data_IF_331062874892
#
_entry.id   IF_331062874892
#
_cell.length_a   1.000
_cell.length_b   1.000
_cell.length_c   1.000
_cell.angle_alpha   90.00
_cell.angle_beta   90.00
_cell.angle_gamma   90.00
#
_symmetry.space_group_name_H-M   'P 1'
#
loop_
_entity.id
_entity.type
_entity.pdbx_description
1 polymer ?
#
# COMPACT_ATOMS: atom_id res chain seq x y z
N UNK A 1 -17.78 0.60 -5.86
CA UNK A 1 -16.43 1.18 -5.06
C UNK A 1 -16.28 1.07 -3.97
N UNK A 2 -15.29 0.18 -3.28
CA UNK A 2 -15.04 -0.12 -1.59
C UNK A 2 -14.63 1.31 -1.50
N UNK A 3 -14.79 1.65 -0.04
CA UNK A 3 -14.49 2.89 0.88
C UNK A 3 -13.34 2.06 1.72
N UNK A 4 -12.15 2.60 2.11
CA UNK A 4 -11.88 2.40 2.89
C UNK A 4 -10.92 3.36 3.88
N UNK A 5 -10.30 3.52 4.92
CA UNK A 5 -9.51 4.73 5.70
C UNK A 5 -8.38 3.69 5.94
N UNK A 6 -7.10 4.72 5.66
CA UNK A 6 -6.10 4.49 5.67
C UNK A 6 -4.81 5.66 7.01
N UNK A 7 -4.41 4.97 7.29
CA UNK A 7 -3.96 5.80 8.16
C UNK A 7 -1.96 4.83 8.22
N UNK A 8 -1.02 6.00 7.99
CA UNK A 8 0.37 5.11 8.13
C UNK A 8 1.26 5.69 9.24
N UNK A 9 2.15 4.90 9.80
CA UNK A 9 2.93 5.13 10.90
C UNK A 9 4.95 5.23 9.85
N UNK A 10 5.21 6.05 9.82
CA UNK A 10 6.82 5.95 9.16
C UNK A 10 7.78 6.16 9.79
N UNK A 11 8.68 5.05 9.87
CA UNK A 11 9.68 4.64 10.15
C UNK A 11 9.48 4.16 11.45
N UNK A 12 9.13 2.96 11.50
CA UNK A 12 8.66 1.83 12.76
C UNK A 12 9.75 1.11 13.01
N UNK A 13 9.52 0.20 14.05
CA UNK A 13 10.93 -0.67 14.27
C UNK A 13 9.96 -1.88 13.92
N UNK A 14 9.96 -2.66 13.17
CA UNK A 14 9.49 -3.82 12.35
C UNK A 14 9.16 -4.88 13.66
N UNK A 15 9.79 -5.59 14.67
CA UNK A 15 10.05 -6.43 15.32
C UNK A 15 9.59 -6.36 16.50
N UNK A 16 9.64 -4.91 17.09
CA UNK A 16 8.39 -4.48 18.31
C UNK A 16 7.66 -4.36 18.18
N UNK A 17 6.93 -3.72 16.96
CA UNK A 17 5.74 -3.49 16.65
C UNK A 17 4.76 -5.19 16.15
N UNK A 18 5.85 -5.81 15.37
CA UNK A 18 5.14 -7.37 15.65
C UNK A 18 4.95 -7.99 17.10
N UNK A 19 5.67 -7.78 17.70
CA UNK A 19 5.82 -8.20 19.04
C UNK A 19 4.75 -7.78 19.88
N UNK A 20 4.21 -6.36 19.91
CA UNK A 20 2.67 -5.88 20.20
C UNK A 20 1.76 -6.20 19.89
N UNK A 21 1.90 -6.68 18.82
CA UNK A 21 0.54 -7.07 17.38
C UNK A 21 0.13 -8.49 18.03
N UNK A 22 1.40 -9.53 18.50
CA UNK A 22 1.20 -10.52 19.26
C UNK A 22 1.06 -10.85 20.19
N UNK A 23 1.38 -9.73 21.19
CA UNK A 23 1.11 -9.92 22.52
C UNK A 23 -0.34 -9.62 23.22
N UNK A 24 -1.05 -9.37 21.42
CA UNK A 24 -2.29 -8.75 21.69
C UNK A 24 -3.32 -9.80 21.15
N UNK A 25 -2.93 -10.56 20.96
CA UNK A 25 -3.22 -11.66 19.97
C UNK A 25 -4.03 -11.31 18.54
N UNK A 26 -3.02 -10.36 17.77
CA UNK A 26 -3.22 -10.17 16.18
C UNK A 26 -2.97 -11.20 15.60
N UNK A 27 -4.11 -11.59 14.67
CA UNK A 27 -3.52 -12.77 13.85
C UNK A 27 -2.77 -12.46 13.32
N UNK A 28 -1.58 -13.12 12.58
CA UNK A 28 -0.76 -13.21 11.62
C UNK A 28 -1.42 -13.58 9.89
N UNK A 29 -1.70 -13.48 9.14
CA UNK A 29 -1.93 -13.14 8.15
C UNK A 29 -1.35 -14.29 6.77
N UNK A 30 -0.25 -13.42 6.60
CA UNK A 30 0.71 -13.74 5.38
C UNK A 30 2.27 -12.88 5.62
N UNK A 31 3.17 -13.57 4.76
CA UNK A 31 4.12 -12.78 4.06
C UNK A 31 4.00 -12.54 2.62
N UNK A 32 3.71 -10.83 2.32
CA UNK A 32 3.82 -11.08 0.25
C UNK A 32 5.19 -10.44 -0.24
N UNK A 33 5.71 -11.28 -0.95
CA UNK A 33 6.58 -10.54 -1.99
C UNK A 33 5.34 -9.64 -3.06
N UNK A 34 5.70 -8.58 -3.03
CA UNK A 34 4.37 -7.78 -4.31
C UNK A 34 5.30 -7.81 -5.59
N UNK A 35 4.73 -7.09 -6.58
CA UNK A 35 5.28 -6.87 -7.68
C UNK A 35 4.10 -5.68 -8.28
N UNK A 36 4.51 -4.72 -8.16
CA UNK A 36 3.17 -3.64 -9.46
C UNK A 36 3.53 -3.32 -10.54
N UNK A 37 2.67 -2.77 -11.35
CA UNK A 37 2.84 -1.82 -12.87
C UNK A 37 1.84 -1.11 -12.03
N UNK A 38 2.05 0.28 -12.76
CA UNK A 38 1.60 1.78 -12.18
C UNK A 38 1.02 2.06 -13.88
N UNK A 39 -0.39 2.26 -13.78
CA UNK A 39 -0.65 2.88 -15.16
C UNK A 39 -1.54 4.32 -15.13
N UNK A 40 -1.11 5.51 -15.33
CA UNK A 40 -2.14 6.63 -15.22
C UNK A 40 -3.20 6.30 -16.13
N UNK A 41 -4.19 7.10 -15.01
CA UNK A 41 -5.63 7.10 -15.86
C UNK A 41 -5.83 8.11 -16.88
N UNK A 42 -6.94 7.34 -17.84
CA UNK A 42 -7.28 7.55 -18.55
C UNK A 42 -8.85 8.40 -18.82
N UNK A 43 -9.23 9.74 -19.34
CA UNK A 43 -8.19 10.82 -19.74
C UNK A 43 -7.40 10.93 -18.27
N UNK A 44 -5.91 11.63 -18.06
CA UNK A 44 -5.54 11.84 -17.16
C UNK A 44 -6.25 12.46 -15.72
N UNK A 45 -5.62 11.94 -14.76
CA UNK A 45 -6.45 12.12 -13.42
C UNK A 45 -5.34 12.30 -12.26
N UNK A 46 -4.79 13.61 -11.60
CA UNK A 46 -3.77 12.97 -10.34
C UNK A 46 -3.95 12.47 -9.52
N UNK A 47 -5.37 12.30 -9.29
CA UNK A 47 -5.50 11.58 -7.93
C UNK A 47 -6.23 10.00 -8.05
N UNK A 48 -6.25 9.64 -9.30
CA UNK A 48 -6.52 8.07 -10.32
C UNK A 48 -5.50 7.51 -11.12
N UNK A 49 -5.42 6.05 -10.51
CA UNK A 49 -4.68 5.73 -11.36
C UNK A 49 -5.02 3.80 -11.51
N UNK A 50 -4.54 3.17 -12.43
CA UNK A 50 -4.53 1.74 -12.39
C UNK A 50 -2.93 0.73 -11.96
N UNK A 51 -3.83 -0.07 -10.63
CA UNK A 51 -2.47 -1.20 -10.53
C UNK A 51 -2.67 -2.00 -10.52
N UNK A 52 -1.37 -2.84 -11.60
CA UNK A 52 -2.27 -4.28 -11.63
C UNK A 52 -0.77 -4.78 -10.67
N UNK A 53 -0.97 -5.73 -9.98
CA UNK A 53 -0.48 -6.08 -8.81
C UNK A 53 -0.80 -7.74 -8.72
N UNK A 54 0.51 -8.63 -8.22
CA UNK A 54 0.67 -9.84 -7.62
C UNK A 54 1.17 -9.74 -6.02
N UNK A 55 0.69 -10.45 -5.42
CA UNK A 55 1.93 -10.47 -4.07
C UNK A 55 1.73 -12.08 -3.89
N UNK A 56 2.30 -12.80 -4.96
CA UNK A 56 3.11 -14.01 -5.17
C UNK A 56 1.83 -15.32 -5.22
N UNK A 57 0.74 -14.61 -4.41
CA UNK A 57 -0.51 -15.83 -4.75
C UNK A 57 -1.83 -15.90 -5.42
N UNK A 58 -2.01 -14.27 -5.73
CA UNK A 58 -2.59 -13.37 -6.78
C UNK A 58 -2.51 -12.61 -7.22
N UNK A 59 -3.17 -12.37 -8.07
CA UNK A 59 -3.12 -10.81 -9.27
C UNK A 59 -4.41 -10.18 -9.09
N UNK A 60 -4.06 -8.44 -8.94
CA UNK A 60 -5.32 -7.86 -8.96
C UNK A 60 -4.99 -7.05 -9.73
N UNK A 61 -6.31 -6.75 -10.63
CA UNK A 61 -6.42 -5.09 -11.81
C UNK A 61 -7.23 -3.64 -10.61
N UNK A 62 -6.94 -3.10 -10.41
CA UNK A 62 -7.10 -1.75 -9.52
C UNK A 62 -7.61 -0.54 -9.78
N UNK A 63 -8.64 -0.10 -10.15
CA UNK A 63 -9.13 1.21 -10.47
C UNK A 63 -8.48 1.60 -8.74
N UNK A 64 -7.66 2.90 -8.18
CA UNK A 64 -7.56 3.61 -7.35
C UNK A 64 -8.04 5.11 -7.40
N UNK A 65 -8.68 5.49 -6.62
CA UNK A 65 -8.59 6.93 -6.96
C UNK A 65 -8.89 7.46 -4.94
N UNK A 66 -7.57 8.49 -4.98
CA UNK A 66 -7.82 9.36 -3.64
C UNK A 66 -9.36 10.48 -3.49
N UNK A 67 -9.95 10.42 -2.39
CA UNK A 67 -10.97 11.47 -2.48
C UNK A 67 -10.15 12.89 -1.45
N UNK A 68 -10.10 13.95 -1.33
CA UNK A 68 -9.67 14.74 -0.70
C UNK A 68 -10.63 14.94 0.52
N UNK A 69 -10.34 14.32 1.27
CA UNK A 69 -10.82 14.35 3.19
C UNK A 69 -9.58 14.54 4.21
N UNK A 70 -9.97 14.60 5.32
CA UNK A 70 -9.27 14.87 6.29
C UNK A 70 -8.08 13.65 6.73
N UNK A 71 -8.73 12.76 6.40
CA UNK A 71 -8.03 11.19 6.36
C UNK A 71 -8.68 10.71 4.90
N UNK A 72 -7.77 10.18 4.30
CA UNK A 72 -7.91 9.40 2.92
C UNK A 72 -8.98 8.62 2.70
N UNK A 73 -9.99 8.76 1.92
CA UNK A 73 -10.83 7.94 1.75
C UNK A 73 -9.98 7.45 0.75
N UNK A 74 -9.85 6.19 0.32
CA UNK A 74 -9.52 5.61 -0.91
C UNK A 74 -10.33 4.87 -1.56
N UNK A 75 -11.16 5.18 -2.51
CA UNK A 75 -11.94 4.42 -3.63
C UNK A 75 -11.52 3.59 -4.49
N UNK A 76 -11.70 2.19 -4.14
CA UNK A 76 -10.96 0.95 -5.11
C UNK A 76 -12.20 0.16 -5.86
N UNK A 77 -11.92 0.04 -7.15
CA UNK A 77 -12.70 -0.80 -7.80
C UNK A 77 -11.65 -2.36 -8.36
N UNK A 78 -11.54 -3.17 -7.58
CA UNK A 78 -10.43 -4.14 -7.66
C UNK A 78 -11.36 -5.42 -8.47
N UNK A 79 -10.72 -6.13 -9.05
CA UNK A 79 -10.83 -7.62 -9.67
C UNK A 79 -9.87 -8.08 -9.46
N UNK A 80 -9.90 -9.64 -9.56
CA UNK A 80 -8.76 -10.57 -9.50
C UNK A 80 -8.84 -11.30 -10.99
N UNK A 81 -7.19 -11.11 -11.59
CA UNK A 81 -6.91 -11.72 -12.56
C UNK A 81 -6.21 -12.70 -13.00
N UNK A 82 -6.48 -13.86 -13.78
CA UNK A 82 -5.50 -14.95 -13.63
C UNK A 82 -4.13 -14.83 -14.39
N UNK A 83 -3.59 -13.78 -15.21
CA UNK A 83 -2.09 -13.69 -15.38
C UNK A 83 -2.09 -12.75 -15.45
N UNK A 84 -0.75 -11.84 -14.77
CA UNK A 84 -0.06 -10.53 -15.16
C UNK A 84 0.31 -9.99 -15.81
N UNK A 85 0.67 -10.82 -16.78
CA UNK A 85 1.72 -10.59 -18.15
C UNK A 85 0.60 -10.02 -19.22
N UNK A 86 -0.48 -11.09 -19.22
CA UNK A 86 -1.37 -11.02 -20.43
C UNK A 86 -2.15 -9.93 -19.98
N UNK A 87 -2.86 -9.64 -18.81
CA UNK A 87 -2.97 -8.53 -18.34
C UNK A 87 -2.60 -7.20 -18.79
N UNK A 88 -1.49 -6.79 -18.23
CA UNK A 88 -0.15 -5.98 -18.64
C UNK A 88 -0.45 -6.27 -20.55
N UNK A 89 -0.59 -6.84 -21.17
CA UNK A 89 -0.42 -6.86 -22.46
C UNK A 89 -1.86 -6.38 -23.41
N UNK A 90 -2.64 -6.55 -22.45
CA UNK A 90 -4.45 -6.22 -22.50
C UNK A 90 -4.58 -4.67 -22.77
N UNK A 91 -3.67 -4.50 -21.21
CA UNK A 91 -4.02 -2.83 -20.96
C UNK A 91 -3.16 -2.08 -21.85
N UNK A 92 -1.78 -2.71 -22.10
CA UNK A 92 -1.00 -1.82 -23.49
C UNK A 92 -1.57 -1.72 -24.69
N UNK A 93 -2.53 -2.61 -24.80
CA UNK A 93 -3.51 -2.44 -26.31
C UNK A 93 -4.41 -2.08 -26.25
N UNK A 94 -4.73 -1.43 -25.05
CA UNK A 94 -5.77 -0.91 -24.97
C UNK A 94 -5.21 1.03 -24.58
N UNK A 95 -3.98 1.02 -25.08
CA UNK A 95 -2.99 2.28 -25.46
C UNK A 95 -2.91 2.51 -23.89
N UNK A 96 -2.78 2.08 -22.70
CA UNK A 96 -1.97 2.59 -21.50
C UNK A 96 -0.63 1.93 -21.52
N UNK A 97 0.05 2.92 -20.74
CA UNK A 97 1.90 2.69 -20.67
C UNK A 97 1.98 2.37 -19.43
N UNK A 98 2.83 1.21 -19.05
CA UNK A 98 3.04 1.19 -17.48
C UNK A 98 4.05 2.33 -17.47
N UNK A 99 3.78 3.19 -16.14
CA UNK A 99 4.14 3.86 -15.72
C UNK A 99 5.54 3.83 -14.88
N UNK A 100 5.03 2.87 -13.95
CA UNK A 100 6.25 1.93 -13.18
C UNK A 100 6.36 0.28 -12.62
N UNK A 101 7.45 0.15 -12.30
CA UNK A 101 7.04 -0.63 -11.83
C UNK A 101 8.05 -1.10 -10.38
N UNK A 102 7.27 -1.59 -9.40
CA UNK A 102 7.42 -1.37 -8.13
C UNK A 102 7.15 -2.51 -7.48
N UNK A 103 8.78 -2.68 -6.29
CA UNK A 103 8.35 -4.12 -5.32
C UNK A 103 8.02 -3.49 -4.17
N UNK A 104 7.29 -4.55 -3.22
CA UNK A 104 7.86 -4.32 -1.73
C UNK A 104 7.53 -5.58 -1.42
N UNK A 105 8.04 -5.92 0.23
CA UNK A 105 7.78 -7.01 1.27
C UNK A 105 6.64 -6.45 2.23
N UNK A 106 5.71 -7.26 2.49
CA UNK A 106 4.46 -6.70 3.10
C UNK A 106 4.26 -7.74 4.37
N UNK A 107 4.30 -7.74 5.26
CA UNK A 107 3.93 -8.67 6.39
C UNK A 107 2.34 -8.21 7.01
N UNK A 108 1.43 -8.71 7.00
CA UNK A 108 0.01 -8.61 7.28
C UNK A 108 -0.30 -9.32 8.78
N UNK A 109 -0.73 -8.92 9.51
CA UNK A 109 -1.75 -8.90 10.66
C UNK A 109 -3.43 -8.46 10.51
N UNK A 110 -4.11 -8.47 11.12
CA UNK A 110 -5.54 -8.43 11.71
C UNK A 110 -5.62 -8.37 13.42
N UNK A 111 -6.17 -7.19 13.95
CA UNK A 111 -6.25 -6.91 15.27
C UNK A 111 -7.58 -5.93 15.43
N UNK A 112 -8.41 -6.47 16.09
CA UNK A 112 -9.60 -5.91 16.43
C UNK A 112 -10.31 -5.61 14.98
N UNK A 113 -10.22 -6.00 13.85
CA UNK A 113 -11.47 -5.75 12.44
C UNK A 113 -10.24 -4.78 11.80
N UNK A 114 -9.02 -4.22 12.13
CA UNK A 114 -7.97 -3.47 11.44
C UNK A 114 -6.81 -4.26 11.18
N UNK A 115 -6.67 -4.02 9.50
CA UNK A 115 -5.81 -4.36 9.00
C UNK A 115 -4.40 -3.75 9.22
N UNK A 116 -3.47 -4.38 9.11
CA UNK A 116 -1.98 -4.00 9.68
C UNK A 116 -1.26 -4.69 8.71
N UNK A 117 -0.57 -3.70 7.91
CA UNK A 117 0.12 -4.28 6.66
C UNK A 117 1.94 -3.15 7.38
N UNK A 118 2.96 -4.19 7.48
CA UNK A 118 3.79 -3.45 7.82
C UNK A 118 4.83 -3.81 6.30
N UNK A 119 5.26 -2.80 6.05
CA UNK A 119 5.59 -2.46 4.54
C UNK A 119 7.18 -2.23 4.72
N UNK A 120 8.20 -2.93 4.13
CA UNK A 120 9.59 -2.67 3.52
C UNK A 120 9.42 -2.46 2.06
N UNK A 121 9.98 -1.27 1.63
CA UNK A 121 10.18 -0.61 0.29
C UNK A 121 11.33 -0.64 0.06
N UNK A 122 11.99 -0.65 -1.34
CA UNK A 122 13.45 -0.27 -1.67
C UNK A 122 13.65 0.90 -1.30
N UNK A 123 14.95 1.39 -0.18
CA UNK A 123 15.55 2.97 -0.24
C UNK A 123 14.68 2.92 1.13
N UNK A 124 13.66 2.70 1.64
CA UNK A 124 12.82 3.58 2.10
C UNK A 124 12.90 2.99 3.95
N UNK A 125 12.40 3.49 4.91
CA UNK A 125 12.48 2.82 5.97
C UNK A 125 11.01 2.35 6.09
N UNK A 126 11.30 1.20 7.21
CA UNK A 126 9.81 0.46 7.37
C UNK A 126 8.44 1.08 7.55
N UNK A 127 7.40 1.04 7.59
CA UNK A 127 6.47 1.93 7.54
C UNK A 127 5.06 1.07 8.00
N UNK A 128 4.30 1.34 8.36
CA UNK A 128 3.21 0.70 8.70
C UNK A 128 1.68 1.34 8.18
N UNK A 129 0.58 0.31 7.58
CA UNK A 129 -0.73 1.24 7.14
C UNK A 129 -1.26 0.07 8.06
N UNK A 130 -2.58 0.74 8.52
CA UNK A 130 -3.66 0.66 9.20
C UNK A 130 -5.20 1.15 8.79
N UNK A 131 -5.32 -0.48 7.90
CA UNK A 131 -6.44 -0.04 7.17
C UNK A 131 -8.08 0.19 7.99
N UNK A 132 -9.12 0.31 7.72
CA UNK A 132 -10.16 0.00 8.00
C UNK A 132 -11.16 0.57 7.31
N UNK A 133 -12.45 -0.24 7.70
CA UNK A 133 -14.07 0.68 7.24
C UNK A 133 -14.20 2.01 8.56
N UNK A 134 -13.72 1.13 9.53
CA UNK A 134 -14.36 2.37 10.47
C UNK A 134 -13.15 3.16 11.18
N UNK A 135 -13.34 4.47 11.25
CA UNK A 135 -12.15 4.72 11.93
C UNK A 135 -11.73 4.90 13.48
N UNK A 136 -12.90 4.79 13.97
CA UNK A 136 -12.33 4.50 15.50
C UNK A 136 -11.63 3.64 15.79
N UNK A 137 -12.05 2.39 15.05
CA UNK A 137 -11.50 0.62 15.63
C UNK A 137 -9.58 1.18 14.48
N UNK A 138 -9.92 2.11 13.87
CA UNK A 138 -7.71 2.11 13.79
C UNK A 138 -7.16 3.39 14.59
N UNK A 139 -7.99 4.04 15.13
CA UNK A 139 -7.28 4.93 16.90
C UNK A 139 -7.45 4.14 18.14
N UNK A 140 -8.07 2.93 18.28
CA UNK A 140 -8.50 2.08 19.29
C UNK A 140 -6.93 0.91 19.12
N UNK A 141 -7.04 0.57 18.13
CA UNK A 141 -5.76 -0.12 18.03
C UNK A 141 -4.48 0.20 17.82
N UNK A 142 -4.46 2.18 17.58
CA UNK A 142 -3.53 2.73 17.67
C UNK A 142 -3.22 3.13 19.09
N UNK A 143 -3.95 3.19 19.55
CA UNK A 143 -4.07 3.18 21.31
C UNK A 143 -3.46 2.08 22.13
N UNK A 144 -4.03 0.90 21.77
CA UNK A 144 -3.42 -0.66 22.00
C UNK A 144 -1.90 -1.05 22.22
N UNK A 145 -1.82 -0.30 20.64
CA UNK A 145 -0.26 -0.59 20.17
C UNK A 145 0.67 0.91 20.67
N UNK A 146 0.06 1.39 21.40
CA UNK A 146 0.99 2.74 22.32
C UNK A 146 1.60 3.51 21.00
N UNK A 147 0.96 3.69 20.12
CA UNK A 147 0.97 4.81 18.77
C UNK A 147 0.24 6.28 18.79
N UNK A 148 0.96 7.16 18.99
CA UNK A 148 0.37 8.48 19.54
C UNK A 148 -0.37 8.70 18.05
N UNK A 149 -1.53 9.10 17.75
CA UNK A 149 -2.30 9.40 16.50
C UNK A 149 -1.53 10.42 15.87
N UNK A 150 -0.67 11.20 16.07
CA UNK A 150 0.13 12.54 16.04
C UNK A 150 1.32 12.12 14.99
N UNK A 151 1.47 10.83 15.23
CA UNK A 151 2.94 10.25 14.84
C UNK A 151 2.15 9.43 13.15
N UNK A 152 0.63 9.31 13.02
CA UNK A 152 0.10 8.76 11.75
C UNK A 152 0.06 10.12 10.95
N UNK A 153 -0.03 9.66 9.55
CA UNK A 153 -0.06 10.67 7.91
C UNK A 153 -0.95 9.77 7.33
N UNK A 154 -1.71 10.65 6.36
CA UNK A 154 -2.15 10.08 5.05
C UNK A 154 -1.39 9.87 3.76
N UNK A 155 0.49 10.32 4.16
CA UNK A 155 1.10 10.55 3.08
C UNK A 155 1.44 9.37 2.36
N UNK A 156 0.79 9.55 1.24
CA UNK A 156 1.38 8.03 0.17
C UNK A 156 3.17 7.63 0.21
N UNK A 157 3.03 6.71 -0.33
CA UNK A 157 4.74 6.52 -0.52
C UNK A 157 6.10 6.64 -1.33
N UNK A 158 5.23 7.64 -2.23
CA UNK A 158 6.06 8.57 -3.20
C UNK A 158 6.40 9.71 -2.00
N UNK A 159 5.64 9.76 -1.67
CA UNK A 159 5.93 11.27 -0.46
C UNK A 159 7.54 11.03 0.57
N UNK A 160 7.59 9.71 0.91
CA UNK A 160 8.78 9.49 1.36
C UNK A 160 9.76 9.00 0.81
N UNK A 161 9.77 9.11 -0.42
CA UNK A 161 11.03 9.01 -1.37
C UNK A 161 11.23 10.25 -1.87
N UNK A 162 10.38 11.44 -2.19
CA UNK A 162 10.42 12.80 -2.43
C UNK A 162 11.66 12.94 -1.17
N UNK A 163 10.87 12.62 0.31
CA UNK A 163 11.66 13.43 1.30
C UNK A 163 12.99 12.85 1.71
N UNK A 164 13.56 11.84 0.78
CA UNK A 164 14.83 11.27 0.29
C UNK A 164 15.32 11.97 -0.66
N UNK A 165 14.98 11.96 -1.45
CA UNK A 165 15.28 13.34 -2.52
C UNK A 165 15.32 12.44 -3.85
N UNK A 166 14.26 11.47 -4.12
CA UNK A 166 13.94 10.80 -5.37
C UNK A 166 12.92 11.67 -6.12
N UNK A 167 13.51 11.67 -7.46
CA UNK A 167 12.71 12.25 -8.57
C UNK A 167 11.72 11.37 -9.10
N UNK A 168 10.14 12.02 -9.52
CA UNK A 168 9.64 11.57 -10.10
C UNK A 168 9.95 10.60 -11.39
N UNK A 169 10.89 10.63 -11.68
CA UNK A 169 11.83 9.94 -12.93
C UNK A 169 12.13 8.86 -12.29
N UNK A 170 12.11 8.75 -10.74
CA UNK A 170 13.39 7.31 -10.05
C UNK A 170 12.36 6.57 -9.80
N UNK A 171 11.06 7.22 -9.56
CA UNK A 171 10.03 6.66 -8.79
C UNK A 171 9.28 5.23 -9.97
N UNK A 172 10.11 5.69 -11.23
CA UNK A 172 9.44 4.54 -12.26
C UNK A 172 9.54 3.38 -12.38
N UNK A 173 11.04 3.11 -11.92
CA UNK A 173 11.60 1.69 -11.50
C UNK A 173 12.07 1.29 -9.71
N UNK A 174 11.58 1.27 -9.04
CA UNK A 174 11.27 0.69 -7.57
C UNK A 174 11.68 -0.99 -7.18
N UNK A 175 12.80 -1.19 -7.62
CA UNK A 175 13.02 -2.46 -7.23
C UNK A 175 14.09 -3.10 -6.10
N UNK A 176 13.71 -4.15 -5.41
CA UNK A 176 15.19 -4.28 -4.53
C UNK A 176 16.40 -4.85 -5.64
N UNK A 177 17.72 -4.33 -5.16
CA UNK A 177 18.59 -5.22 -5.65
C UNK A 177 18.64 -6.29 -5.97
N UNK A 178 19.25 -7.02 -7.05
CA UNK A 178 19.73 -8.18 -6.77
C UNK A 178 21.10 -8.29 -6.09
N UNK A 179 20.88 -9.24 -5.01
CA UNK A 179 22.33 -9.15 -4.15
C UNK A 179 23.77 -10.05 -5.06
#
# INVERSE_FOLDING_TARGET
>A
MKKEIELRVYDINKEDLIKKIEELNGKFINNYDQVRYVYDFKPFKENKWIRLRTDGFKTTLTIKEYTSSKIDVVKELEIEVSDMEKTNLILEELGYKKRSVQENKRTRYILNDVEIDIDTWPYLKTFVEFESKNEEKIYDVLKLLDIDIKNTTTRVADDFYYDIGFTKEMLNDLRFKEE
#
